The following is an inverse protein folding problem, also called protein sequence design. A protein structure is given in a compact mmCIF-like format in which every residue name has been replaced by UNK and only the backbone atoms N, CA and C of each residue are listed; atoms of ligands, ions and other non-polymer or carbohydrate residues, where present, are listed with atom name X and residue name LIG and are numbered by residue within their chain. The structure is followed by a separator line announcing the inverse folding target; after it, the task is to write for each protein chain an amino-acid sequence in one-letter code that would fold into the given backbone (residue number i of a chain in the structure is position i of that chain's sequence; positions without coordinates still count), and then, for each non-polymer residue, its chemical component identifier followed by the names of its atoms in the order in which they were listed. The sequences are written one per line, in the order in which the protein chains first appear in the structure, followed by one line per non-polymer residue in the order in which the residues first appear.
data_IF_598490049814
#
_entry.id   IF_598490049814
#
_cell.length_a   1.000
_cell.length_b   1.000
_cell.length_c   1.000
_cell.angle_alpha   90.00
_cell.angle_beta   90.00
_cell.angle_gamma   90.00
#
_symmetry.space_group_name_H-M   'P 1'
#
loop_
_entity.id
_entity.type
_entity.pdbx_description
1 polymer ?
#
# COMPACT_ATOMS: atom_id res chain seq x y z
N UNK A 1 23.13 15.59 2.02
CA UNK A 1 23.10 14.16 1.67
C UNK A 1 21.79 13.52 2.52
N UNK A 2 21.45 12.89 1.67
CA UNK A 2 19.29 12.10 2.25
C UNK A 2 20.07 10.82 2.35
N UNK A 3 19.61 9.84 3.20
CA UNK A 3 20.16 8.37 3.56
C UNK A 3 18.66 7.69 3.67
N UNK A 4 18.56 6.82 3.09
CA UNK A 4 17.67 5.59 3.20
C UNK A 4 17.95 4.60 4.13
N UNK A 5 17.48 4.30 4.78
CA UNK A 5 17.83 2.64 5.98
C UNK A 5 16.29 2.71 6.26
N UNK A 6 16.47 1.30 6.92
CA UNK A 6 15.74 0.30 8.19
C UNK A 6 15.34 1.21 8.88
N UNK A 7 13.92 1.10 9.24
CA UNK A 7 13.33 1.85 10.36
C UNK A 7 13.93 0.93 11.85
N UNK A 8 14.00 1.97 12.22
CA UNK A 8 14.47 1.46 13.72
C UNK A 8 13.39 2.03 14.72
N UNK A 9 13.78 1.37 16.13
CA UNK A 9 12.62 1.46 17.15
C UNK A 9 12.75 3.24 17.85
N UNK A 10 13.99 3.85 17.76
CA UNK A 10 13.95 5.63 17.64
C UNK A 10 13.45 6.32 16.76
N UNK A 11 12.78 5.80 15.63
CA UNK A 11 12.35 6.53 14.35
C UNK A 11 10.49 7.02 14.99
N UNK A 12 10.27 5.92 15.61
CA UNK A 12 8.81 6.03 15.91
C UNK A 12 8.16 7.59 15.78
N UNK A 13 8.82 8.38 16.70
CA UNK A 13 8.03 9.47 16.70
C UNK A 13 8.42 10.64 15.41
N UNK A 14 9.25 10.47 14.63
CA UNK A 14 9.46 11.25 13.78
C UNK A 14 7.75 10.32 12.29
N UNK A 15 7.65 9.16 12.70
CA UNK A 15 7.05 8.21 11.89
C UNK A 15 5.69 8.77 12.26
N UNK A 16 4.95 8.93 13.85
CA UNK A 16 4.27 9.68 14.11
C UNK A 16 3.82 10.87 13.93
N UNK A 17 4.65 11.87 13.39
CA UNK A 17 4.72 13.42 12.97
C UNK A 17 4.20 13.26 11.44
N UNK A 18 4.81 12.27 10.28
CA UNK A 18 4.49 12.11 9.27
C UNK A 18 3.52 11.75 9.33
N UNK A 19 2.65 10.70 10.55
CA UNK A 19 1.26 10.61 10.13
C UNK A 19 0.40 11.42 10.61
N UNK A 20 0.85 12.20 11.15
CA UNK A 20 -0.08 13.47 11.43
C UNK A 20 -0.24 14.91 10.53
N UNK A 21 0.61 14.51 9.67
CA UNK A 21 0.75 15.31 8.51
C UNK A 21 -0.26 15.32 7.26
N UNK A 22 -0.91 14.30 7.68
CA UNK A 22 -1.78 13.27 6.87
C UNK A 22 -2.92 14.09 6.40
N UNK A 23 -3.21 14.86 5.11
CA UNK A 23 -4.83 14.86 4.25
C UNK A 23 -4.60 13.02 3.74
N UNK A 24 -5.61 12.39 4.45
CA UNK A 24 -6.15 11.41 4.32
C UNK A 24 -5.41 10.20 3.40
N UNK A 25 -3.84 10.02 3.53
CA UNK A 25 -3.09 8.96 3.05
C UNK A 25 -3.03 7.77 3.54
N UNK A 26 -3.80 6.61 2.86
CA UNK A 26 -2.92 4.91 2.53
C UNK A 26 -1.78 5.17 3.33
N UNK A 27 -1.61 4.62 4.53
CA UNK A 27 -0.95 3.66 4.97
C UNK A 27 -1.60 2.77 5.26
N UNK A 28 -1.52 1.32 4.99
CA UNK A 28 -1.46 -0.18 5.59
C UNK A 28 -0.89 -0.09 6.88
N UNK A 29 -0.92 1.27 7.44
CA UNK A 29 -0.26 1.40 8.68
C UNK A 29 -1.48 1.16 9.73
N UNK A 30 -1.52 0.11 10.44
CA UNK A 30 -2.47 -0.05 11.34
C UNK A 30 -2.35 0.64 12.35
N UNK A 31 -3.35 1.32 13.16
CA UNK A 31 -3.39 2.14 14.57
C UNK A 31 -1.69 1.74 15.20
N UNK A 32 -1.58 2.65 15.67
CA UNK A 32 0.17 2.99 16.83
C UNK A 32 0.55 1.50 17.41
N UNK A 33 -0.16 0.66 17.91
CA UNK A 33 0.61 -0.72 18.32
C UNK A 33 0.82 -1.46 17.53
N UNK A 34 0.57 -1.87 16.28
CA UNK A 34 0.93 -2.54 15.02
C UNK A 34 2.43 -2.27 14.67
N UNK A 35 2.75 -1.39 14.15
CA UNK A 35 3.93 -0.44 14.03
C UNK A 35 5.32 -0.74 15.01
N UNK A 36 4.89 -1.10 16.28
CA UNK A 36 5.89 -1.82 17.14
C UNK A 36 6.50 -2.70 17.04
N UNK A 37 4.95 -3.64 16.69
CA UNK A 37 4.94 -5.25 16.09
C UNK A 37 5.77 -5.64 14.85
N UNK A 38 5.60 -4.38 13.62
CA UNK A 38 6.33 -4.41 12.35
C UNK A 38 7.64 -3.47 12.08
N UNK A 39 8.16 -3.39 12.87
CA UNK A 39 9.47 -2.93 13.26
C UNK A 39 10.68 -4.20 14.03
N UNK A 40 10.34 -4.73 14.87
CA UNK A 40 11.04 -6.06 15.36
C UNK A 40 10.97 -7.03 14.44
N UNK A 41 10.99 -7.21 13.39
CA UNK A 41 11.57 -8.33 12.21
C UNK A 41 12.63 -7.59 10.96
N UNK A 42 12.53 -5.87 10.91
CA UNK A 42 13.05 -5.28 10.19
C UNK A 42 14.25 -5.14 10.72
N UNK A 43 14.86 -5.34 11.68
CA UNK A 43 16.14 -5.17 12.50
C UNK A 43 17.12 -6.77 12.27
N UNK A 44 16.22 -7.62 11.90
CA UNK A 44 17.00 -8.62 11.13
C UNK A 44 17.39 -8.97 9.93
N UNK A 45 18.90 -8.63 9.95
CA UNK A 45 19.16 -9.01 8.69
C UNK A 45 19.14 -10.23 7.95
N UNK A 46 18.85 -10.27 6.44
CA UNK A 46 18.82 -11.62 6.04
C UNK A 46 19.39 -12.44 6.29
N UNK A 47 20.48 -13.16 6.96
CA UNK A 47 21.12 -13.92 7.32
C UNK A 47 21.01 -14.94 7.82
N UNK A 48 20.59 -16.32 7.45
CA UNK A 48 20.56 -18.17 7.65
C UNK A 48 19.54 -18.00 8.35
N UNK A 49 18.52 -18.03 7.85
CA UNK A 49 17.55 -18.88 7.83
C UNK A 49 16.49 -19.11 7.21
N UNK A 50 16.25 -20.06 6.04
CA UNK A 50 15.49 -20.38 4.85
C UNK A 50 13.95 -20.71 6.18
N UNK A 51 13.61 -19.51 6.56
CA UNK A 51 12.20 -19.58 7.27
C UNK A 51 11.23 -19.27 6.01
N UNK A 52 10.74 -20.50 5.45
CA UNK A 52 9.39 -21.12 4.99
C UNK A 52 8.24 -20.45 5.88
N UNK A 53 7.57 -18.93 4.94
CA UNK A 53 6.60 -18.32 5.57
C UNK A 53 6.97 -17.46 7.17
N UNK A 54 7.73 -16.56 6.77
CA UNK A 54 7.80 -15.69 7.91
C UNK A 54 6.88 -13.97 7.07
N UNK A 55 6.44 -13.57 7.33
CA UNK A 55 5.85 -12.35 6.62
C UNK A 55 7.00 -11.31 7.15
N UNK A 56 7.33 -10.80 5.99
CA UNK A 56 8.16 -9.48 6.19
C UNK A 56 7.77 -7.96 5.27
N UNK A 57 6.95 -7.76 6.08
CA UNK A 57 6.81 -6.52 5.85
C UNK A 57 8.37 -6.07 5.47
N UNK A 58 8.85 -5.41 4.54
CA UNK A 58 9.97 -4.33 4.92
C UNK A 58 9.66 -2.93 5.13
N UNK A 59 10.30 -2.12 6.46
CA UNK A 59 10.07 -0.61 5.98
C UNK A 59 11.15 -0.31 5.87
N UNK A 60 11.42 0.78 5.03
CA UNK A 60 12.59 2.09 4.94
C UNK A 60 11.84 3.43 5.37
N UNK A 61 13.11 3.91 6.23
CA UNK A 61 12.54 5.59 6.44
C UNK A 61 14.25 6.48 5.57
N UNK A 62 13.86 7.68 5.20
CA UNK A 62 14.40 8.56 4.95
C UNK A 62 14.67 9.87 5.46
N UNK A 63 15.90 9.77 6.35
CA UNK A 63 16.01 10.31 7.31
C UNK A 63 17.46 11.04 6.47
N UNK A 64 17.06 12.28 7.44
CA UNK A 64 18.36 14.06 7.08
C UNK A 64 19.37 13.71 8.08
N UNK A 65 20.44 13.17 8.02
CA UNK A 65 21.85 12.85 9.17
C UNK A 65 22.31 13.85 10.05
N UNK A 66 22.28 15.29 9.28
CA UNK A 66 21.76 16.65 10.08
C UNK A 66 21.31 16.91 11.60
N UNK A 67 19.87 16.46 10.88
CA UNK A 67 18.24 17.08 11.98
C UNK A 67 18.20 15.74 12.37
N UNK A 68 18.72 14.84 12.05
CA UNK A 68 18.59 13.05 12.62
C UNK A 68 16.56 12.90 12.01
N UNK A 69 15.94 13.79 12.14
CA UNK A 69 14.54 13.75 11.50
C UNK A 69 13.99 12.83 10.42
N UNK A 70 12.86 11.77 10.46
CA UNK A 70 12.47 11.42 9.48
C UNK A 70 11.59 12.08 8.54
N UNK A 71 11.63 12.05 7.65
CA UNK A 71 11.25 13.03 6.84
C UNK A 71 10.75 12.62 5.59
N UNK A 72 10.45 10.44 5.56
CA UNK A 72 9.99 9.85 4.44
C UNK A 72 9.75 8.88 4.73
N UNK A 73 8.66 7.79 4.27
CA UNK A 73 8.56 6.36 4.66
C UNK A 73 8.17 5.99 3.38
N UNK A 74 8.68 4.50 3.51
CA UNK A 74 8.26 3.88 2.68
C UNK A 74 8.55 2.03 2.45
N UNK A 75 7.47 1.67 1.93
CA UNK A 75 7.41 -0.03 2.48
C UNK A 75 7.26 -1.02 1.38
N UNK A 76 7.58 -2.02 1.59
CA UNK A 76 7.04 -3.35 0.77
C UNK A 76 7.06 -4.42 1.61
N UNK A 77 5.61 -5.40 0.88
CA UNK A 77 5.07 -6.26 1.41
C UNK A 77 5.65 -7.34 0.78
N UNK A 78 6.00 -8.66 1.05
CA UNK A 78 6.41 -9.81 0.41
C UNK A 78 5.39 -10.16 -0.43
N UNK A 79 4.14 -10.62 0.60
CA UNK A 79 2.90 -11.88 -0.01
C UNK A 79 1.38 -10.66 0.74
N UNK A 80 0.86 -10.57 0.15
CA UNK A 80 -0.39 -9.68 0.72
C UNK A 80 -1.53 -10.83 0.10
N UNK A 81 -2.58 -10.56 1.39
CA UNK A 81 -4.08 -11.71 1.14
C UNK A 81 -3.73 -12.55 1.71
N UNK A 82 -2.12 -12.94 2.55
CA UNK A 82 -1.67 -14.81 3.29
C UNK A 82 -2.34 -14.75 4.52
N UNK A 83 -2.54 -13.34 5.38
CA UNK A 83 -2.97 -13.90 6.74
C UNK A 83 -4.39 -13.29 6.84
N UNK A 84 -4.60 -12.38 6.50
CA UNK A 84 -5.83 -11.41 5.97
C UNK A 84 -6.12 -11.50 4.78
N UNK A 85 -7.61 -11.75 4.14
CA UNK A 85 -8.07 -11.44 2.44
C UNK A 85 -7.51 -9.93 2.02
N UNK A 86 -6.86 -10.19 1.08
CA UNK A 86 -6.76 -9.34 0.68
C UNK A 86 -7.30 -8.88 -0.95
N UNK A 87 -8.93 -7.79 -0.77
CA UNK A 87 -9.84 -7.91 -1.63
C UNK A 87 -9.54 -6.40 -2.31
N UNK A 88 -10.35 -6.83 -4.03
CA UNK A 88 -9.98 -5.67 -4.98
C UNK A 88 -11.66 -6.12 -5.80
N UNK A 89 -11.14 -4.63 -6.68
CA UNK A 89 -12.79 -4.81 -7.39
C UNK A 89 -11.77 -5.16 -9.03
N UNK A 90 -12.24 -6.06 -9.44
CA UNK A 90 -11.97 -6.56 -10.77
C UNK A 90 -13.22 -5.54 -11.75
N UNK A 91 -12.54 -4.71 -12.95
CA UNK A 91 -14.05 -4.30 -13.74
C UNK A 91 -13.65 -5.76 -15.05
N UNK A 92 -15.20 -6.41 -15.15
CA UNK A 92 -15.18 -6.94 -15.85
C UNK A 92 -16.46 -7.14 -16.99
N UNK A 93 -16.90 -7.42 -18.10
CA UNK A 93 -17.99 -7.10 -18.63
C UNK A 93 -18.65 -8.67 -18.37
N UNK A 94 -20.58 -8.37 -18.21
CA UNK A 94 -21.62 -8.94 -17.75
C UNK A 94 -21.93 -8.98 -19.05
N UNK A 95 -22.44 -10.04 -19.75
CA UNK A 95 -22.97 -10.30 -20.53
C UNK A 95 -24.68 -11.04 -20.46
N UNK A 96 -25.87 -10.47 -20.51
CA UNK A 96 -27.03 -11.16 -20.33
C UNK A 96 -27.60 -10.85 -22.39
N UNK A 97 -27.99 -12.04 -22.28
CA UNK A 97 -28.58 -12.34 -23.79
C UNK A 97 -29.13 -12.96 -23.67
N UNK A 98 -30.53 -13.35 -24.33
CA UNK A 98 -31.82 -13.52 -23.91
C UNK A 98 -32.53 -13.52 -25.78
N UNK A 99 -32.93 -14.59 -26.11
CA UNK A 99 -32.69 -15.12 -27.63
C UNK A 99 -34.29 -14.75 -28.09
N UNK A 100 -35.36 -15.17 -27.05
CA UNK A 100 -36.57 -14.82 -26.99
C UNK A 100 -37.32 -13.68 -26.84
N UNK A 101 -36.40 -13.15 -26.46
CA UNK A 101 -36.25 -11.49 -25.87
C UNK A 101 -35.61 -10.34 -27.14
N UNK A 102 -35.14 -11.52 -28.10
CA UNK A 102 -34.16 -10.51 -29.06
C UNK A 102 -32.70 -9.22 -28.18
N UNK A 103 -32.44 -10.00 -27.04
CA UNK A 103 -31.66 -8.69 -25.98
C UNK A 103 -30.80 -9.25 -26.19
N UNK A 104 -29.18 -8.50 -26.00
CA UNK A 104 -28.12 -8.92 -25.74
C UNK A 104 -27.56 -7.43 -25.44
N UNK A 105 -27.23 -7.34 -23.85
CA UNK A 105 -26.63 -6.45 -23.13
C UNK A 105 -25.61 -6.84 -22.43
N UNK A 106 -24.42 -6.07 -23.09
CA UNK A 106 -22.90 -6.30 -22.13
C UNK A 106 -22.28 -4.74 -21.40
N UNK A 107 -22.54 -5.28 -19.99
CA UNK A 107 -22.55 -4.39 -19.20
C UNK A 107 -21.04 -4.52 -18.67
N UNK A 108 -20.43 -3.38 -18.17
CA UNK A 108 -19.14 -3.08 -17.70
C UNK A 108 -19.40 -3.68 -16.06
N UNK A 109 -18.81 -4.18 -15.46
CA UNK A 109 -19.61 -4.77 -14.03
C UNK A 109 -18.08 -4.92 -12.89
N UNK A 110 -18.49 -4.40 -11.81
CA UNK A 110 -17.26 -4.48 -11.07
C UNK A 110 -17.66 -5.95 -9.92
N UNK A 111 -16.38 -6.58 -10.08
CA UNK A 111 -16.23 -8.04 -9.57
C UNK A 111 -15.29 -8.00 -7.74
N UNK A 112 -16.23 -8.40 -7.05
CA UNK A 112 -14.99 -8.50 -6.04
C UNK A 112 -14.34 -9.31 -5.97
N UNK A 113 -13.35 -9.17 -5.82
CA UNK A 113 -12.23 -10.39 -5.83
C UNK A 113 -11.11 -10.28 -5.33
N UNK A 114 -10.09 -11.75 -5.15
CA UNK A 114 -8.77 -11.77 -3.89
C UNK A 114 -7.33 -12.60 -5.14
N UNK A 115 -7.70 -11.80 -6.57
CA UNK A 115 -6.89 -12.51 -7.53
C UNK A 115 -5.43 -12.04 -7.24
N UNK A 116 -4.77 -11.13 -6.05
CA UNK A 116 -3.60 -10.66 -6.24
C UNK A 116 -2.88 -11.43 -4.98
N UNK A 117 -3.64 -12.22 -3.92
CA UNK A 117 -3.09 -12.94 -3.20
C UNK A 117 -1.68 -13.67 -3.72
N UNK A 118 -1.17 -13.23 -2.27
CA UNK A 118 0.25 -14.04 -2.57
C UNK A 118 1.12 -13.40 -3.53
N UNK A 119 0.88 -11.83 -4.07
CA UNK A 119 1.73 -11.08 -5.05
C UNK A 119 2.66 -10.14 -3.67
N UNK A 120 3.59 -9.82 -4.15
CA UNK A 120 4.51 -8.77 -3.36
C UNK A 120 4.08 -7.22 -3.94
N UNK A 121 3.85 -6.66 -2.96
CA UNK A 121 3.36 -5.04 -2.55
C UNK A 121 4.28 -3.88 -2.24
N UNK A 122 4.16 -3.17 -3.22
CA UNK A 122 5.13 -1.49 -3.19
C UNK A 122 3.69 -0.91 -1.95
N UNK A 123 3.58 -0.91 -0.85
CA UNK A 123 2.82 -0.62 0.03
C UNK A 123 3.41 1.08 0.58
N UNK A 124 2.98 1.82 1.60
CA UNK A 124 3.28 3.28 2.27
C UNK A 124 4.64 3.48 1.08
N UNK A 125 3.88 4.82 0.74
CA UNK A 125 4.90 5.61 0.54
C UNK A 125 4.59 7.14 0.61
N UNK A 126 5.18 7.92 1.72
CA UNK A 126 5.22 8.95 2.25
C UNK A 126 6.29 10.08 2.49
N UNK A 127 6.30 10.87 1.66
CA UNK A 127 7.40 12.09 1.56
C UNK A 127 6.92 13.33 1.97
N UNK A 128 7.07 13.94 3.25
CA UNK A 128 6.60 15.35 3.58
C UNK A 128 7.09 16.82 2.81
N UNK A 129 5.87 17.08 2.16
CA UNK A 129 5.84 18.08 0.96
C UNK A 129 6.89 19.04 0.90
N UNK A 130 7.35 19.58 2.38
CA UNK A 130 9.03 20.81 2.28
C UNK A 130 10.06 19.71 1.60
N UNK A 131 9.57 18.77 1.49
CA UNK A 131 10.58 17.53 1.19
C UNK A 131 11.15 17.14 -0.22
N UNK A 132 10.16 16.76 -1.31
CA UNK A 132 9.77 17.15 -2.37
C UNK A 132 10.24 17.94 -3.26
N UNK A 133 11.32 17.37 -3.30
CA UNK A 133 12.51 18.31 -3.76
C UNK A 133 13.55 17.55 -4.35
N UNK A 134 14.44 18.08 -5.61
CA UNK A 134 16.13 17.42 -5.36
C UNK A 134 15.65 16.14 -6.08
N UNK A 135 14.94 15.23 -6.57
CA UNK A 135 14.40 14.23 -6.78
C UNK A 135 14.13 12.89 -5.72
N UNK A 136 14.15 13.55 -4.22
CA UNK A 136 13.52 12.39 -3.12
C UNK A 136 12.62 11.79 -2.91
N UNK A 137 11.41 12.17 -4.10
CA UNK A 137 10.75 11.00 -3.81
C UNK A 137 10.90 10.03 -4.95
N UNK A 138 11.51 10.20 -6.12
CA UNK A 138 12.03 9.50 -6.70
C UNK A 138 13.03 8.39 -6.08
N UNK A 139 14.40 9.06 -5.65
CA UNK A 139 15.29 8.12 -4.28
C UNK A 139 14.23 7.03 -3.59
N UNK A 140 13.56 7.93 -2.70
CA UNK A 140 12.56 6.91 -2.32
C UNK A 140 11.79 5.62 -2.59
N UNK A 141 11.32 6.34 -3.69
CA UNK A 141 10.40 5.08 -4.29
C UNK A 141 11.22 4.09 -4.99
N UNK A 142 12.31 4.57 -5.77
CA UNK A 142 12.99 4.01 -6.48
C UNK A 142 14.02 2.87 -5.32
N UNK A 143 14.49 3.35 -4.25
CA UNK A 143 15.01 2.48 -3.07
C UNK A 143 14.02 1.07 -2.88
N UNK A 144 13.26 0.98 -3.17
CA UNK A 144 12.54 0.04 -2.77
C UNK A 144 12.51 -1.11 -4.00
N UNK A 145 12.87 -0.69 -5.36
CA UNK A 145 13.13 -1.61 -6.54
C UNK A 145 14.68 -1.99 -6.06
N UNK A 146 15.36 -1.29 -5.89
CA UNK A 146 16.76 -1.97 -5.74
C UNK A 146 16.98 -2.91 -4.28
N UNK A 147 16.17 -2.67 -3.50
CA UNK A 147 16.41 -3.35 -2.54
C UNK A 147 15.13 -4.96 -3.25
N UNK A 148 14.00 -4.95 -4.09
CA UNK A 148 13.57 -5.96 -4.17
C UNK A 148 14.71 -6.71 -5.17
N UNK A 149 15.61 -5.62 -6.09
CA UNK A 149 16.65 -6.34 -6.91
C UNK A 149 17.81 -7.05 -6.23
N UNK A 150 18.03 -6.63 -5.01
CA UNK A 150 19.10 -6.91 -3.93
C UNK A 150 18.94 -8.18 -3.19
N UNK A 151 17.50 -8.74 -3.15
CA UNK A 151 16.79 -9.66 -2.37
C UNK A 151 15.70 -10.56 -3.29
N UNK A 152 16.19 -10.70 -4.42
CA UNK A 152 15.23 -10.95 -5.31
C UNK A 152 14.57 -12.45 -5.13
N UNK A 153 15.18 -13.42 -4.55
CA UNK A 153 14.48 -14.40 -4.05
C UNK A 153 13.65 -14.47 -2.80
N UNK A 154 13.51 -13.22 -2.44
CA UNK A 154 12.44 -12.98 -1.28
C UNK A 154 11.19 -12.42 -1.42
N UNK A 155 10.98 -12.31 -3.18
CA UNK A 155 9.85 -11.52 -3.52
C UNK A 155 9.52 -12.37 -4.90
N UNK A 156 8.26 -12.03 -4.67
CA UNK A 156 7.23 -12.97 -5.74
C UNK A 156 7.27 -12.13 -6.59
N UNK A 157 7.41 -13.25 -8.32
CA UNK A 157 7.53 -12.51 -9.34
C UNK A 157 6.50 -11.24 -10.03
N UNK A 158 4.92 -11.32 -9.21
CA UNK A 158 3.59 -10.53 -9.40
C UNK A 158 4.35 -9.26 -8.20
N UNK A 159 4.49 -8.05 -8.78
CA UNK A 159 4.57 -6.81 -7.99
C UNK A 159 2.94 -6.46 -8.35
N UNK A 160 2.58 -5.99 -7.22
CA UNK A 160 1.16 -4.87 -7.27
C UNK A 160 1.82 -3.35 -6.46
N UNK A 161 0.97 -2.56 -6.92
CA UNK A 161 0.87 -1.04 -6.07
C UNK A 161 -0.49 -0.71 -5.92
N UNK A 162 -0.94 -0.27 -4.67
CA UNK A 162 -2.07 0.16 -4.91
C UNK A 162 -1.83 1.75 -4.58
N UNK A 163 -2.86 2.34 -5.80
CA UNK A 163 -3.08 3.65 -5.90
C UNK A 163 -4.21 4.25 -5.18
N UNK A 164 -4.21 5.82 -4.74
CA UNK A 164 -5.11 6.24 -3.72
C UNK A 164 -6.35 6.78 -5.16
N UNK A 165 -7.61 6.33 -4.59
CA UNK A 165 -8.66 6.81 -5.64
C UNK A 165 -8.86 8.55 -5.70
N UNK A 166 -9.78 8.66 -6.12
CA UNK A 166 -10.20 10.52 -6.02
C UNK A 166 -10.52 10.61 -5.02
N UNK A 167 -10.08 11.70 -4.39
CA UNK A 167 -10.59 12.26 -2.83
C UNK A 167 -10.36 13.86 -3.51
N UNK A 168 -12.21 14.59 -3.16
CA UNK A 168 -11.65 16.24 -3.06
C UNK A 168 -10.92 16.60 -2.26
N UNK A 169 -11.09 18.07 -2.15
CA UNK A 169 -10.52 18.81 -0.87
C UNK A 169 -11.75 18.97 0.62
N UNK A 170 -12.83 18.30 0.51
CA UNK A 170 -13.76 18.43 1.35
C UNK A 170 -13.82 16.82 1.89
N UNK A 171 -13.10 16.23 1.59
CA UNK A 171 -12.64 14.68 1.83
C UNK A 171 -13.91 13.67 1.30
N UNK A 172 -14.87 13.90 0.46
CA UNK A 172 -15.51 13.26 -0.56
C UNK A 172 -14.85 12.66 -1.62
N UNK A 173 -14.88 11.02 -1.51
CA UNK A 173 -15.19 10.16 -2.65
C UNK A 173 -15.91 9.43 -3.38
N UNK A 174 -15.97 9.71 -4.87
CA UNK A 174 -17.73 9.65 -5.62
C UNK A 174 -17.95 7.70 -5.58
N UNK A 175 -16.40 6.83 -5.72
CA UNK A 175 -16.81 5.86 -5.27
C UNK A 175 -16.96 5.21 -4.25
N UNK A 176 -16.98 5.72 -2.84
CA UNK A 176 -17.32 5.63 -1.62
C UNK A 176 -18.26 5.63 -1.38
N UNK A 177 -19.00 6.98 -1.75
CA UNK A 177 -20.48 7.29 -1.67
C UNK A 177 -21.22 6.08 -3.03
N UNK A 178 -20.93 6.07 -3.86
CA UNK A 178 -21.84 5.29 -4.80
C UNK A 178 -21.68 3.56 -4.61
N UNK A 179 -20.69 3.28 -3.99
CA UNK A 179 -20.86 1.55 -3.77
C UNK A 179 -20.25 1.53 -2.35
N UNK A 180 -19.47 2.17 -1.59
CA UNK A 180 -19.02 1.70 0.24
C UNK A 180 -20.19 2.30 0.99
N UNK A 181 -20.66 3.01 0.81
CA UNK A 181 -21.57 3.60 1.61
C UNK A 181 -22.77 2.92 1.99
N UNK A 182 -23.44 2.29 0.77
CA UNK A 182 -25.03 1.89 0.89
C UNK A 182 -24.70 0.62 1.52
N UNK A 183 -23.40 -0.20 1.34
CA UNK A 183 -23.18 -1.43 2.02
C UNK A 183 -22.83 -1.48 3.40
N UNK A 184 -22.24 -0.23 3.81
CA UNK A 184 -21.82 -0.32 5.25
C UNK A 184 -23.00 0.70 5.79
N UNK A 185 -23.79 0.40 6.55
CA UNK A 185 -25.05 0.56 6.37
C UNK A 185 -24.77 1.06 8.24
N UNK A 186 -23.78 0.49 9.47
CA UNK A 186 -23.53 1.12 10.51
C UNK A 186 -21.89 1.08 10.57
N UNK A 187 -21.54 2.89 10.88
CA UNK A 187 -20.64 3.51 10.82
C UNK A 187 -19.28 3.21 11.63
N UNK A 188 -18.97 1.88 11.29
CA UNK A 188 -18.13 1.30 12.21
C UNK A 188 -16.80 1.13 11.07
N UNK A 189 -17.00 1.98 10.00
CA UNK A 189 -15.97 1.83 8.89
C UNK A 189 -15.46 3.74 9.26
N UNK A 190 -13.82 3.75 9.59
CA UNK A 190 -13.97 5.33 9.42
C UNK A 190 -14.17 5.69 7.79
N UNK A 191 -14.50 6.94 8.30
CA UNK A 191 -14.51 7.97 6.34
C UNK A 191 -13.40 8.13 5.87
N UNK A 192 -12.11 7.90 6.09
CA UNK A 192 -10.44 7.99 5.83
C UNK A 192 -10.09 6.55 5.31
N UNK A 193 -10.82 4.88 4.99
CA UNK A 193 -10.63 3.91 4.49
C UNK A 193 -11.03 4.46 2.90
N UNK A 194 -9.93 4.95 2.39
CA UNK A 194 -9.60 4.72 1.08
C UNK A 194 -10.15 3.76 0.72
N UNK A 195 -11.26 3.59 -0.80
CA UNK A 195 -11.66 2.78 -1.62
C UNK A 195 -10.50 2.98 -2.83
N UNK A 196 -9.72 2.07 -2.81
CA UNK A 196 -8.39 2.35 -3.66
C UNK A 196 -8.45 2.03 -4.93
N UNK A 197 -8.12 2.39 -5.69
CA UNK A 197 -7.94 1.84 -7.26
C UNK A 197 -6.61 1.66 -7.67
N UNK A 198 -6.44 0.74 -8.61
CA UNK A 198 -5.64 0.01 -9.68
C UNK A 198 -4.38 -0.43 -8.90
N UNK A 199 -4.25 -1.98 -8.94
CA UNK A 199 -3.21 -2.77 -8.82
C UNK A 199 -2.57 -2.56 -10.19
N UNK A 200 -1.59 -1.84 -10.14
CA UNK A 200 -0.50 -1.51 -12.00
C UNK A 200 0.39 -2.93 -11.69
N UNK A 201 0.45 -3.73 -12.42
CA UNK A 201 1.42 -5.02 -12.55
C UNK A 201 2.26 -4.61 -12.65
N UNK A 202 3.50 -4.17 -11.90
CA UNK A 202 4.92 -3.39 -12.62
C UNK A 202 5.52 -4.93 -12.60
N UNK A 203 5.78 -5.19 -14.05
CA UNK A 203 6.35 -6.14 -14.26
C UNK A 203 8.00 -5.56 -14.50
N UNK A 204 8.66 -6.22 -13.16
CA UNK A 204 10.11 -6.09 -13.03
C UNK A 204 11.18 -7.20 -13.41
#
# INVERSE_FOLDING_TARGET
MMIIRPVAAGDLQGLLTLAGKRVAVSLRCPPMKILLRRVSPVLRPPGKARCRVAIKATCSCLRIPAAGAVVGVCAIEVAVGVNDPWYNYRVGTLVHASKELNVYNALPTLFLTNDHTGSSELCTLFLDPAWRKDSNGHLLSSSRFLFMAAFRDHFNHKVVAEMRGVIDEHGYSPFWESLGQPLFLYGVFPRRLSVRYRAKSVYC
#
